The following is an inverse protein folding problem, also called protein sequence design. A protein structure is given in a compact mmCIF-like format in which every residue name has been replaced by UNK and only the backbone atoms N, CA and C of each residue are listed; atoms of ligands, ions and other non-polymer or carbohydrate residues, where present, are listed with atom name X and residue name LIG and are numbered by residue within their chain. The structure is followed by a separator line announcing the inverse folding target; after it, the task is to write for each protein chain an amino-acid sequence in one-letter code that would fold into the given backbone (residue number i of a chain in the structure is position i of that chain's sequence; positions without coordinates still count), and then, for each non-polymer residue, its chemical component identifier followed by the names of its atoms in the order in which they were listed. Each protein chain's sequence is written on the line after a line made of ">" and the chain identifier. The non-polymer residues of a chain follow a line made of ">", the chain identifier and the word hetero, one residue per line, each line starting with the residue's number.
data_IF_772213808197
#
_entry.id   IF_772213808197
#
_cell.length_a   1.000
_cell.length_b   1.000
_cell.length_c   1.000
_cell.angle_alpha   90.00
_cell.angle_beta   90.00
_cell.angle_gamma   90.00
#
_symmetry.space_group_name_H-M   'P 1'
#
loop_
_entity.id
_entity.type
_entity.pdbx_description
1 polymer ?
#
# COMPACT_ATOMS: atom_id res chain seq x y z
N UNK A 1 35.35 35.26 -33.95
CA UNK A 1 35.20 34.05 -33.71
C UNK A 1 34.36 33.90 -32.43
N UNK A 2 33.65 34.43 -32.11
CA UNK A 2 32.70 34.63 -30.67
C UNK A 2 31.32 34.04 -30.84
N UNK A 3 30.93 32.59 -31.60
CA UNK A 3 29.14 32.52 -31.16
C UNK A 3 29.29 30.86 -31.36
N UNK A 4 30.08 30.14 -30.48
CA UNK A 4 29.80 28.78 -30.67
C UNK A 4 30.50 27.88 -29.22
N UNK A 5 30.60 28.85 -28.24
CA UNK A 5 30.77 28.59 -26.82
C UNK A 5 28.98 28.82 -25.73
N UNK A 6 28.45 29.49 -26.02
CA UNK A 6 27.63 29.60 -25.55
C UNK A 6 26.12 29.01 -25.48
N UNK A 7 26.55 27.68 -26.17
CA UNK A 7 24.99 26.67 -26.61
C UNK A 7 25.22 25.34 -25.84
N UNK A 8 26.72 24.73 -25.13
CA UNK A 8 26.48 23.89 -24.28
C UNK A 8 25.65 24.29 -22.79
N UNK A 9 25.56 25.36 -22.04
CA UNK A 9 25.40 25.71 -21.01
C UNK A 9 24.26 25.39 -20.27
N UNK A 10 23.46 26.10 -21.85
CA UNK A 10 21.84 26.31 -21.83
C UNK A 10 21.16 25.24 -21.89
N UNK A 11 22.06 23.95 -22.69
CA UNK A 11 20.99 22.66 -23.00
C UNK A 11 21.06 21.67 -21.59
N UNK A 12 21.95 21.92 -20.69
CA UNK A 12 22.28 21.22 -19.35
C UNK A 12 21.13 21.34 -18.41
N UNK A 13 20.70 22.87 -18.33
CA UNK A 13 19.29 23.33 -17.58
C UNK A 13 18.08 23.32 -18.38
N UNK A 14 17.71 22.97 -19.26
CA UNK A 14 16.79 22.83 -20.22
C UNK A 14 16.39 21.12 -19.52
N UNK A 15 17.02 20.31 -19.79
CA UNK A 15 17.50 18.47 -19.17
C UNK A 15 16.69 18.17 -18.12
N UNK A 16 17.33 19.59 -17.00
CA UNK A 16 17.25 19.42 -15.41
C UNK A 16 15.78 19.89 -15.24
N UNK A 17 14.84 20.85 -16.70
CA UNK A 17 13.50 21.20 -16.13
C UNK A 17 12.41 19.79 -16.42
N UNK A 18 12.96 19.13 -17.19
CA UNK A 18 11.94 17.97 -17.67
C UNK A 18 12.19 16.70 -16.18
N UNK A 19 13.40 16.61 -15.25
CA UNK A 19 13.18 15.61 -14.26
C UNK A 19 12.11 16.54 -12.72
N UNK A 20 11.02 16.65 -13.45
CA UNK A 20 10.12 16.69 -12.20
C UNK A 20 9.54 15.75 -12.34
N UNK A 21 10.37 14.85 -10.86
CA UNK A 21 9.55 13.84 -10.74
C UNK A 21 7.55 14.31 -10.76
N UNK A 22 6.99 12.53 -11.40
CA UNK A 22 5.57 12.89 -11.22
C UNK A 22 5.37 13.17 -9.85
N UNK A 23 4.38 14.42 -9.94
CA UNK A 23 4.31 14.67 -8.46
C UNK A 23 3.07 13.40 -7.42
N UNK A 24 3.66 12.88 -6.49
CA UNK A 24 2.84 12.44 -5.76
C UNK A 24 1.79 12.86 -4.95
N UNK A 25 0.69 12.95 -4.87
CA UNK A 25 -0.21 13.56 -4.43
C UNK A 25 -0.96 13.22 -3.02
N UNK A 26 -0.67 13.56 -1.93
CA UNK A 26 -0.92 13.10 -0.69
C UNK A 26 -2.48 12.98 -0.14
N UNK A 27 -3.10 11.72 -0.05
CA UNK A 27 -4.31 11.49 0.31
C UNK A 27 -4.55 10.99 1.85
N UNK A 28 -5.63 11.46 2.37
CA UNK A 28 -5.78 10.99 3.99
C UNK A 28 -7.24 10.25 3.65
N UNK A 29 -6.77 9.34 4.72
CA UNK A 29 -8.01 8.51 5.07
C UNK A 29 -8.06 8.20 6.55
N UNK A 30 -8.62 7.75 6.84
CA UNK A 30 -9.23 7.48 8.42
C UNK A 30 -8.30 7.65 9.47
N UNK A 31 -7.12 6.72 9.10
CA UNK A 31 -6.48 6.21 9.87
C UNK A 31 -5.07 6.62 9.50
N UNK A 32 -4.43 6.72 8.55
CA UNK A 32 -3.18 7.11 7.43
C UNK A 32 -3.50 8.07 6.30
N UNK A 33 -2.27 8.03 5.44
CA UNK A 33 -1.89 8.59 4.56
C UNK A 33 -0.78 7.97 3.46
N UNK A 34 -0.69 8.02 2.00
CA UNK A 34 -0.55 7.64 1.26
C UNK A 34 -0.27 9.56 0.19
N UNK A 35 0.69 8.95 -0.26
CA UNK A 35 1.49 9.95 -1.54
C UNK A 35 1.54 9.17 -2.63
N UNK A 36 0.42 9.20 -3.22
CA UNK A 36 -0.21 8.91 -4.25
C UNK A 36 0.57 9.17 -5.46
N UNK A 37 1.22 8.64 -6.24
CA UNK A 37 1.91 8.98 -8.03
C UNK A 37 1.22 9.26 -8.71
N UNK A 38 1.54 10.27 -9.43
CA UNK A 38 0.41 10.40 -10.83
C UNK A 38 -0.53 9.71 -11.54
N UNK A 39 0.18 8.23 -12.04
CA UNK A 39 0.20 6.89 -12.61
C UNK A 39 -0.67 6.31 -11.73
N UNK A 40 -0.62 6.26 -10.62
CA UNK A 40 -1.73 5.29 -9.70
C UNK A 40 -3.49 5.61 -9.77
N UNK A 41 -3.74 5.18 -9.35
CA UNK A 41 -5.40 5.65 -8.91
C UNK A 41 -5.42 4.86 -7.56
N UNK A 42 -6.78 6.16 -6.84
CA UNK A 42 -6.88 4.94 -5.35
C UNK A 42 -8.62 5.53 -5.55
N UNK A 43 -9.18 4.26 -4.47
CA UNK A 43 -10.18 3.93 -4.45
C UNK A 43 -10.54 3.63 -3.20
N UNK A 44 -11.40 4.22 -2.06
CA UNK A 44 -11.59 4.02 -0.56
C UNK A 44 -13.19 2.90 -0.95
N UNK A 45 -13.28 1.99 -0.33
CA UNK A 45 -14.91 1.56 0.10
C UNK A 45 -14.74 0.61 1.22
N UNK A 46 -15.64 0.52 2.23
CA UNK A 46 -15.77 0.22 3.33
C UNK A 46 -14.71 0.17 4.65
N UNK A 47 -13.83 1.71 4.04
CA UNK A 47 -12.38 1.40 5.07
C UNK A 47 -11.53 0.92 4.42
N UNK A 48 -11.71 0.54 3.20
CA UNK A 48 -10.07 -0.35 2.64
C UNK A 48 -9.63 0.68 1.64
N UNK A 49 -8.64 1.32 1.50
CA UNK A 49 -7.99 1.69 0.56
C UNK A 49 -7.05 0.63 -0.57
N UNK A 50 -7.68 1.13 -2.00
CA UNK A 50 -6.86 0.15 -2.85
C UNK A 50 -6.36 1.50 -3.94
N UNK A 51 -4.96 0.77 -3.68
CA UNK A 51 -3.84 1.82 -4.68
C UNK A 51 -3.68 0.99 -5.68
N UNK A 52 -3.61 1.59 -7.24
CA UNK A 52 -4.24 0.59 -8.61
C UNK A 52 -2.97 1.07 -9.22
N UNK A 53 -2.03 0.34 -9.71
CA UNK A 53 -0.82 1.50 -11.13
C UNK A 53 -1.61 0.69 -12.36
N UNK A 54 -1.46 -0.80 -12.28
CA UNK A 54 -2.54 -1.28 -13.38
C UNK A 54 -3.47 -2.40 -13.32
N UNK A 55 -4.44 -2.84 -13.76
CA UNK A 55 -5.36 -4.00 -13.59
C UNK A 55 -4.81 -5.11 -12.66
N UNK A 56 -3.65 -5.61 -13.01
CA UNK A 56 -2.78 -6.70 -11.92
C UNK A 56 -1.59 -6.05 -11.31
N UNK A 57 -1.68 -4.67 -11.06
CA UNK A 57 -0.67 -4.01 -10.09
C UNK A 57 -1.54 -3.21 -9.42
N UNK A 58 -1.32 -4.02 -8.09
CA UNK A 58 -2.36 -3.20 -6.79
C UNK A 58 -2.15 -3.48 -5.25
N UNK A 59 -2.69 -2.91 -4.31
CA UNK A 59 -2.40 -3.24 -3.10
C UNK A 59 -3.57 -2.59 -2.55
N UNK A 60 -4.50 -3.15 -1.57
CA UNK A 60 -5.30 -2.82 -0.53
C UNK A 60 -4.58 -2.86 1.02
N UNK A 61 -5.26 -1.85 1.34
CA UNK A 61 -5.06 -1.80 2.89
C UNK A 61 -5.52 -0.95 3.85
N UNK A 62 -6.11 -1.55 4.56
CA UNK A 62 -7.15 -0.87 5.57
C UNK A 62 -6.61 -1.20 7.56
N UNK A 63 -6.74 -0.41 7.81
CA UNK A 63 -6.35 0.05 9.38
C UNK A 63 -7.78 0.21 10.10
N UNK A 64 -7.83 -0.97 11.24
CA UNK A 64 -8.96 -0.94 12.16
C UNK A 64 -7.99 -0.83 13.26
N UNK A 65 -8.91 0.20 14.59
CA UNK A 65 -8.62 -0.16 16.14
C UNK A 65 -9.15 -1.12 16.50
N UNK A 66 -9.13 -1.76 17.92
CA UNK A 66 -9.38 -3.03 17.76
C UNK A 66 -11.08 -2.90 18.08
N UNK A 67 -11.77 -1.72 18.27
CA UNK A 67 -13.19 -1.48 18.73
C UNK A 67 -13.86 -1.69 17.44
N UNK A 68 -13.31 -1.26 16.08
CA UNK A 68 -13.58 -1.09 15.15
C UNK A 68 -13.75 -2.75 14.38
N UNK A 69 -12.93 -3.14 14.55
CA UNK A 69 -13.25 -4.90 14.73
C UNK A 69 -13.93 -5.61 15.23
N UNK A 70 -14.50 -4.90 15.92
CA UNK A 70 -15.32 -5.41 17.25
C UNK A 70 -14.17 -6.60 18.09
N UNK A 71 -13.07 -5.87 18.72
CA UNK A 71 -12.69 -7.03 19.53
C UNK A 71 -11.97 -8.02 19.12
N UNK A 72 -11.82 -8.06 17.91
CA UNK A 72 -11.42 -9.58 17.35
C UNK A 72 -9.70 -9.77 17.51
N UNK A 73 -9.44 -11.29 18.05
CA UNK A 73 -8.09 -11.45 17.56
C UNK A 73 -7.59 -11.12 15.96
N UNK A 74 -6.31 -10.89 15.49
CA UNK A 74 -5.88 -11.33 14.19
C UNK A 74 -6.41 -12.26 13.76
N UNK A 75 -6.47 -13.58 14.66
CA UNK A 75 -6.95 -15.02 13.99
C UNK A 75 -8.25 -14.64 13.54
N UNK A 76 -9.09 -14.74 14.11
CA UNK A 76 -10.61 -14.36 14.09
C UNK A 76 -10.89 -13.40 13.17
N UNK A 77 -10.51 -12.14 12.76
CA UNK A 77 -10.58 -11.38 11.94
C UNK A 77 -10.18 -11.72 10.85
N UNK A 78 -9.07 -12.56 10.85
CA UNK A 78 -8.49 -13.14 9.49
C UNK A 78 -9.92 -14.44 8.97
N UNK A 79 -10.11 -14.81 10.25
CA UNK A 79 -10.70 -15.98 9.49
C UNK A 79 -12.25 -15.58 9.67
N UNK A 80 -12.60 -14.34 9.56
CA UNK A 80 -13.82 -14.04 9.10
C UNK A 80 -14.05 -13.13 7.91
N UNK A 81 -12.81 -12.54 8.03
CA UNK A 81 -12.58 -11.71 6.52
C UNK A 81 -12.55 -12.92 5.11
N UNK A 82 -11.78 -14.15 5.65
CA UNK A 82 -11.53 -14.95 4.63
C UNK A 82 -13.10 -15.70 4.28
N UNK A 83 -13.86 -16.20 4.91
CA UNK A 83 -15.10 -16.40 5.11
C UNK A 83 -16.15 -15.38 4.38
N UNK A 84 -15.55 -14.03 4.14
CA UNK A 84 -16.91 -13.20 3.68
C UNK A 84 -16.34 -12.84 2.32
N UNK A 85 -15.01 -12.90 1.84
CA UNK A 85 -14.31 -12.95 0.58
C UNK A 85 -14.03 -14.17 0.07
N UNK A 86 -14.66 -15.34 0.27
CA UNK A 86 -14.59 -16.79 -0.31
C UNK A 86 -12.94 -17.01 -0.24
N UNK A 87 -12.29 -17.28 0.10
CA UNK A 87 -10.64 -17.35 0.50
C UNK A 87 -10.51 -18.74 1.15
N UNK A 88 -9.33 -19.21 1.12
CA UNK A 88 -8.97 -20.05 1.78
C UNK A 88 -8.67 -19.78 3.50
N UNK A 89 -8.93 -21.11 4.06
CA UNK A 89 -8.53 -20.71 5.59
C UNK A 89 -7.56 -20.20 5.83
N UNK A 90 -7.29 -19.03 6.83
CA UNK A 90 -6.04 -18.74 7.03
C UNK A 90 -4.98 -19.55 7.87
N UNK A 91 -3.78 -18.84 7.68
CA UNK A 91 -2.92 -19.66 8.08
C UNK A 91 -1.85 -19.05 8.87
N UNK A 92 -1.13 -18.93 10.01
CA UNK A 92 -0.14 -18.04 10.57
C UNK A 92 1.04 -17.73 9.56
N UNK A 93 1.10 -16.16 9.43
CA UNK A 93 2.25 -15.89 8.60
C UNK A 93 3.53 -15.97 9.42
N UNK A 94 4.89 -16.19 8.31
CA UNK A 94 6.03 -16.58 8.79
C UNK A 94 6.75 -15.10 9.74
N UNK A 95 6.18 -13.85 8.84
CA UNK A 95 6.22 -12.55 9.67
C UNK A 95 5.66 -12.10 10.74
N UNK A 96 4.71 -13.25 11.00
CA UNK A 96 3.68 -13.03 12.24
C UNK A 96 2.03 -12.35 11.82
N UNK A 97 1.07 -12.45 12.76
CA UNK A 97 -0.35 -12.73 11.95
C UNK A 97 -0.51 -13.97 11.09
N UNK A 98 -1.78 -13.54 10.19
CA UNK A 98 -2.18 -14.68 9.73
C UNK A 98 -2.34 -14.25 8.21
N UNK A 99 -2.14 -15.35 7.16
CA UNK A 99 -2.58 -15.11 5.73
C UNK A 99 -3.40 -16.29 5.29
N UNK A 100 -4.34 -15.47 3.91
CA UNK A 100 -5.17 -16.65 3.41
C UNK A 100 -5.03 -16.16 1.90
N UNK A 101 -5.50 -16.40 0.87
CA UNK A 101 -6.09 -16.40 -0.40
C UNK A 101 -6.99 -16.58 -0.57
N UNK A 102 -7.28 -15.10 -1.90
CA UNK A 102 -8.56 -15.15 -2.38
C UNK A 102 -8.17 -14.54 -4.16
N UNK A 103 -9.64 -15.52 -4.60
CA UNK A 103 -9.74 -15.12 -5.92
C UNK A 103 -10.64 -14.12 -6.58
N UNK A 104 -10.37 -13.27 -6.74
CA UNK A 104 -11.64 -12.36 -7.54
C UNK A 104 -10.98 -11.95 -9.11
N UNK A 105 -12.13 -12.00 -9.99
CA UNK A 105 -12.12 -11.70 -11.49
C UNK A 105 -10.77 -12.24 -12.11
N UNK A 106 -10.64 -13.60 -11.90
CA UNK A 106 -9.32 -14.61 -12.03
C UNK A 106 -7.90 -14.04 -11.81
N UNK A 107 -7.90 -12.80 -10.65
CA UNK A 107 -6.73 -12.57 -10.07
C UNK A 107 -6.61 -13.24 -8.96
N UNK A 108 -5.53 -13.99 -8.39
CA UNK A 108 -5.43 -14.58 -6.88
C UNK A 108 -4.55 -13.37 -6.00
N UNK A 109 -4.88 -13.65 -5.32
CA UNK A 109 -4.48 -11.73 -4.59
C UNK A 109 -3.95 -13.15 -2.85
N UNK A 110 -2.98 -12.52 -2.28
CA UNK A 110 -2.40 -12.76 -0.83
C UNK A 110 -3.60 -11.50 -0.04
N UNK A 111 -3.62 -11.99 1.48
CA UNK A 111 -4.60 -11.43 2.24
C UNK A 111 -3.58 -12.01 3.56
N UNK A 112 -2.88 -10.73 3.79
CA UNK A 112 -2.51 -10.62 5.22
C UNK A 112 -2.93 -10.23 6.26
N UNK A 113 -3.24 -10.51 7.18
CA UNK A 113 -3.80 -9.67 9.28
C UNK A 113 -2.80 -9.65 9.41
N UNK A 114 -2.80 -8.67 9.92
CA UNK A 114 -1.52 -8.47 11.19
C UNK A 114 -2.34 -7.98 12.75
N UNK A 115 -2.00 -7.83 13.67
CA UNK A 115 -2.52 -6.90 15.28
C UNK A 115 -2.00 -6.76 16.28
N UNK A 116 -1.97 -6.21 16.92
CA UNK A 116 -1.37 -6.26 18.14
C UNK A 116 -2.89 -6.04 19.31
N UNK A 117 -2.43 -5.07 20.51
CA UNK A 117 -3.53 -4.92 21.56
C UNK A 117 -4.86 -4.11 21.00
N UNK A 118 -4.15 -3.10 19.74
CA UNK A 118 -5.16 -1.59 19.69
C UNK A 118 -5.18 -1.58 18.28
N UNK A 119 -4.88 -2.23 17.30
CA UNK A 119 -4.93 -2.20 16.29
C UNK A 119 -4.64 -3.63 15.20
N UNK A 120 -4.97 -3.18 14.38
CA UNK A 120 -5.37 -4.65 13.29
C UNK A 120 -5.05 -3.87 11.58
N UNK A 121 -4.36 -4.06 10.87
CA UNK A 121 -4.20 -3.76 9.42
C UNK A 121 -4.26 -5.42 8.64
N UNK A 122 -5.26 -5.09 7.83
CA UNK A 122 -5.08 -5.38 5.95
C UNK A 122 -4.43 -5.22 5.41
N UNK A 123 -3.72 -5.79 4.74
CA UNK A 123 -3.37 -5.49 3.48
C UNK A 123 -3.33 -6.98 2.46
N UNK A 124 -3.48 -6.37 1.40
CA UNK A 124 -3.75 -7.43 0.42
C UNK A 124 -2.91 -7.04 -1.04
N UNK A 125 -3.07 -7.89 -2.11
CA UNK A 125 -2.09 -7.67 -3.29
C UNK A 125 -1.92 -9.04 -4.02
N UNK A 126 -1.74 -8.85 -5.43
CA UNK A 126 -1.82 -10.03 -6.35
C UNK A 126 -0.93 -10.75 -5.71
N UNK A 127 -0.96 -12.09 -6.04
CA UNK A 127 -0.27 -12.99 -5.26
C UNK A 127 0.78 -13.60 -5.94
N UNK A 128 0.52 -13.41 -7.67
CA UNK A 128 1.69 -13.70 -9.00
C UNK A 128 2.91 -12.82 -8.19
N UNK A 129 4.07 -13.33 -8.70
CA UNK A 129 5.29 -13.02 -9.05
C UNK A 129 6.04 -11.57 -10.27
N UNK A 130 4.20 -11.14 -10.23
CA UNK A 130 4.57 -9.91 -11.76
C UNK A 130 5.17 -9.10 -11.41
N UNK A 131 5.54 -7.90 -11.63
CA UNK A 131 6.73 -7.04 -11.63
C UNK A 131 5.82 -6.11 -11.06
N UNK A 132 6.43 -6.25 -9.81
CA UNK A 132 5.85 -4.31 -8.90
C UNK A 132 6.42 -3.11 -9.25
N UNK A 133 5.33 -2.34 -9.72
CA UNK A 133 5.94 -1.24 -9.83
C UNK A 133 6.29 -0.04 -9.13
N UNK A 134 7.55 0.85 -10.06
CA UNK A 134 7.69 1.74 -8.84
C UNK A 134 7.00 2.66 -8.47
N UNK A 135 6.29 3.31 -8.96
CA UNK A 135 5.20 3.87 -8.84
C UNK A 135 4.04 3.53 -7.54
N UNK A 136 3.79 1.64 -7.57
CA UNK A 136 3.52 1.63 -6.28
C UNK A 136 3.96 1.11 -5.37
N UNK A 137 5.32 0.98 -5.35
CA UNK A 137 6.19 1.10 -4.43
C UNK A 137 6.61 2.28 -3.79
N UNK A 138 6.14 2.93 -4.55
CA UNK A 138 6.60 4.41 -3.92
C UNK A 138 5.30 4.84 -2.70
N UNK A 139 4.57 4.66 -3.55
CA UNK A 139 2.70 4.81 -3.07
C UNK A 139 3.01 3.66 -1.52
N UNK A 140 3.53 2.40 -1.53
CA UNK A 140 3.11 1.83 -0.53
C UNK A 140 4.36 2.33 0.71
N UNK A 141 5.64 2.37 0.32
CA UNK A 141 6.57 3.08 0.74
C UNK A 141 5.93 4.57 1.59
N UNK A 142 4.90 5.36 1.18
CA UNK A 142 4.60 6.68 2.12
C UNK A 142 3.66 6.31 2.89
N UNK A 143 3.04 4.94 3.01
CA UNK A 143 2.01 4.70 4.03
C UNK A 143 2.49 5.27 5.46
N UNK A 144 1.83 6.37 6.29
CA UNK A 144 2.38 7.09 6.96
C UNK A 144 0.63 6.99 7.87
N UNK A 145 1.10 6.59 9.33
CA UNK A 145 -0.44 7.16 10.27
C UNK A 145 -0.91 8.09 10.53
N UNK A 146 -1.94 8.88 10.50
CA UNK A 146 -2.31 10.61 11.01
C UNK A 146 -1.78 10.51 12.72
N UNK A 147 -1.36 9.46 13.49
CA UNK A 147 -1.10 9.52 14.96
C UNK A 147 0.52 8.85 14.96
N UNK A 148 1.26 9.56 16.28
CA UNK A 148 1.78 8.79 16.20
C UNK A 148 2.51 7.15 16.84
N UNK A 149 0.73 6.67 17.20
CA UNK A 149 0.62 5.53 17.68
C UNK A 149 0.48 4.42 16.53
N UNK A 150 -0.49 4.77 15.41
CA UNK A 150 -0.75 4.56 14.47
C UNK A 150 0.64 4.34 13.58
N UNK A 151 1.35 5.18 13.62
CA UNK A 151 2.71 5.69 12.82
C UNK A 151 3.68 4.44 13.14
N UNK A 152 3.88 4.18 14.35
CA UNK A 152 4.68 3.12 14.95
C UNK A 152 4.42 2.00 14.96
N UNK A 153 2.76 1.70 14.87
CA UNK A 153 2.35 0.04 14.56
C UNK A 153 2.50 0.00 13.30
N UNK A 154 1.89 1.24 12.10
CA UNK A 154 2.51 0.81 10.55
C UNK A 154 3.52 0.40 10.58
N UNK A 155 4.97 1.09 10.67
CA UNK A 155 6.20 1.38 10.43
C UNK A 155 6.83 -0.27 10.97
N UNK A 156 6.33 -0.76 11.96
CA UNK A 156 6.42 -2.20 12.85
C UNK A 156 6.54 -3.21 11.63
N UNK A 157 4.89 -3.08 11.22
CA UNK A 157 4.27 -3.63 10.74
C UNK A 157 4.60 -4.29 8.90
N UNK A 158 4.87 -3.06 8.54
CA UNK A 158 4.65 -2.92 7.46
C UNK A 158 6.19 -2.57 6.91
N UNK A 159 7.03 -2.38 7.06
CA UNK A 159 8.76 -2.04 7.24
C UNK A 159 9.47 -3.01 8.19
N UNK A 160 9.07 -4.12 8.70
CA UNK A 160 10.32 -4.50 9.22
C UNK A 160 11.99 -4.49 9.12
N UNK A 161 12.80 -4.21 10.17
CA UNK A 161 14.04 -4.07 9.87
C UNK A 161 14.82 -5.31 10.12
#
# INVERSE_FOLDING_TARGET
>A
MLKKFLMLPVCCLVLLALSLPAQAKEMKFAHFSIDVPADCKVQEKDGTVTVTASKDAFFSIALFTKSEAKNLSDKDFAAKLSQQLKGTPPEPSEDGGWTFTVTNNRVLMNVDVVGDNDYLIMFMSDASDKEWPASLQTAYDSVTGNDDKIDTFLKKTLFPE
#
